data_IF_001450909624
#
_entry.id   IF_001450909624
#
_cell.length_a   1.000
_cell.length_b   1.000
_cell.length_c   1.000
_cell.angle_alpha   90.00
_cell.angle_beta   90.00
_cell.angle_gamma   90.00
#
_symmetry.space_group_name_H-M   'P 1'
#
loop_
_entity.id
_entity.type
_entity.pdbx_description
1 polymer ?
#
# COMPACT_ATOMS: atom_id res chain seq x y z
N UNK A 1 21.91 -0.40 -9.62
CA UNK A 1 20.49 -0.92 -10.04
C UNK A 1 20.87 -3.18 -9.92
N UNK A 2 21.41 -3.26 -10.99
CA UNK A 2 21.88 -4.82 -11.15
C UNK A 2 22.36 -5.22 -10.40
N UNK A 3 23.17 -4.91 -9.84
CA UNK A 3 23.75 -5.02 -8.36
C UNK A 3 23.22 -5.61 -6.98
N UNK A 4 22.07 -4.56 -7.12
CA UNK A 4 21.34 -4.62 -6.19
C UNK A 4 20.26 -5.96 -6.21
N UNK A 5 19.55 -5.41 -7.48
CA UNK A 5 18.92 -6.74 -7.99
C UNK A 5 19.30 -7.97 -8.54
N UNK A 6 20.47 -8.43 -8.13
CA UNK A 6 21.34 -9.67 -8.11
C UNK A 6 21.50 -10.21 -6.85
N UNK A 7 22.10 -9.10 -5.80
CA UNK A 7 22.07 -9.25 -4.38
C UNK A 7 20.70 -9.48 -3.93
N UNK A 8 19.72 -9.12 -4.41
CA UNK A 8 18.11 -9.47 -3.35
C UNK A 8 17.52 -10.91 -4.38
N UNK A 9 18.13 -10.85 -5.26
CA UNK A 9 17.89 -12.32 -6.20
C UNK A 9 18.63 -13.41 -5.18
N UNK A 10 19.71 -13.48 -5.20
CA UNK A 10 20.20 -14.53 -4.28
C UNK A 10 19.75 -14.61 -3.25
N UNK A 11 19.82 -13.18 -2.45
CA UNK A 11 18.92 -13.43 -0.86
C UNK A 11 17.53 -14.24 -0.74
N UNK A 12 16.50 -14.20 -1.96
CA UNK A 12 15.11 -14.58 -2.33
C UNK A 12 15.85 -16.35 -2.57
N UNK A 13 16.58 -16.62 -3.29
CA UNK A 13 16.55 -18.11 -3.47
C UNK A 13 17.40 -18.76 -2.25
N UNK A 14 18.18 -17.93 -1.67
CA UNK A 14 19.61 -18.46 -0.10
C UNK A 14 17.78 -18.41 0.58
N UNK A 15 17.07 -17.83 0.64
CA UNK A 15 15.77 -17.71 1.63
C UNK A 15 14.96 -18.86 1.73
N UNK A 16 15.03 -19.12 0.44
CA UNK A 16 13.55 -19.84 0.47
C UNK A 16 14.51 -21.71 0.12
N UNK A 17 15.41 -21.78 -0.19
CA UNK A 17 16.56 -23.14 0.17
C UNK A 17 16.31 -23.52 1.32
N UNK A 18 16.81 -22.70 2.28
CA UNK A 18 16.83 -22.75 3.91
C UNK A 18 15.72 -23.13 4.27
N UNK A 19 14.26 -22.48 3.88
CA UNK A 19 12.81 -22.50 4.44
C UNK A 19 12.71 -24.18 3.89
N UNK A 20 12.74 -24.31 2.76
CA UNK A 20 12.09 -25.96 2.17
C UNK A 20 13.29 -26.68 3.22
N UNK A 21 14.66 -26.87 3.19
CA UNK A 21 15.21 -27.98 3.70
C UNK A 21 15.63 -27.69 5.12
N UNK A 22 15.79 -26.36 5.63
CA UNK A 22 16.01 -26.65 6.81
C UNK A 22 15.42 -25.02 7.67
N UNK A 23 13.54 -26.12 8.02
CA UNK A 23 12.87 -25.19 8.24
C UNK A 23 12.91 -25.21 9.89
N UNK A 24 13.34 -25.22 10.60
CA UNK A 24 13.66 -26.05 11.98
C UNK A 24 14.84 -24.26 12.26
N UNK A 25 15.30 -23.58 11.58
CA UNK A 25 16.20 -23.09 11.73
C UNK A 25 15.39 -21.69 11.97
N UNK A 26 14.13 -21.16 11.21
CA UNK A 26 13.42 -20.25 11.35
C UNK A 26 14.20 -19.02 11.12
N UNK A 27 14.19 -18.05 12.29
CA UNK A 27 15.08 -16.58 11.96
C UNK A 27 16.13 -16.67 11.70
N UNK A 28 16.80 -18.09 11.90
CA UNK A 28 18.56 -18.09 11.55
C UNK A 28 18.25 -17.91 9.65
N UNK A 29 17.46 -18.77 9.27
CA UNK A 29 17.63 -18.63 7.72
C UNK A 29 17.49 -17.31 7.66
N UNK A 30 16.66 -16.43 7.94
CA UNK A 30 16.07 -15.25 7.50
C UNK A 30 17.72 -14.11 7.52
N UNK A 31 18.26 -14.12 8.95
CA UNK A 31 19.53 -13.86 9.12
C UNK A 31 20.83 -14.16 7.92
N UNK A 32 20.71 -15.37 7.68
CA UNK A 32 21.80 -15.98 6.89
C UNK A 32 21.80 -15.73 5.60
N UNK A 33 20.18 -15.91 5.13
CA UNK A 33 19.85 -14.91 3.29
C UNK A 33 20.41 -13.92 3.69
N UNK A 34 20.09 -12.77 4.60
CA UNK A 34 20.52 -11.22 4.69
C UNK A 34 21.98 -11.11 4.41
N UNK A 35 22.68 -11.82 5.19
CA UNK A 35 24.36 -11.69 5.23
C UNK A 35 24.61 -12.06 4.07
N UNK A 36 24.27 -13.23 3.44
CA UNK A 36 24.36 -13.05 1.84
C UNK A 36 24.09 -11.92 0.70
N UNK A 37 23.06 -11.71 1.17
CA UNK A 37 22.77 -10.32 0.64
C UNK A 37 23.84 -9.05 0.50
N UNK A 38 24.46 -9.01 1.97
CA UNK A 38 25.04 -7.76 2.42
C UNK A 38 26.51 -8.27 1.60
N UNK A 39 27.14 -9.43 1.92
CA UNK A 39 28.13 -10.08 1.53
C UNK A 39 28.32 -10.08 -0.49
N UNK A 40 27.40 -10.39 -1.62
CA UNK A 40 27.24 -10.53 -2.44
C UNK A 40 27.20 -8.87 -2.98
N UNK A 41 26.18 -8.51 -2.89
CA UNK A 41 26.13 -6.53 -2.91
C UNK A 41 27.61 -6.10 -2.65
N UNK A 42 28.49 -6.53 -1.46
CA UNK A 42 29.55 -5.61 -1.03
C UNK A 42 30.73 -5.94 -2.41
N UNK A 43 30.48 -7.78 -2.65
CA UNK A 43 31.30 -7.67 -3.50
C UNK A 43 31.23 -7.80 -4.68
N UNK A 44 30.16 -7.36 -5.24
CA UNK A 44 29.83 -7.14 -6.92
C UNK A 44 30.09 -5.67 -6.93
N UNK A 45 29.98 -4.52 -5.77
CA UNK A 45 30.44 -3.63 -6.28
C UNK A 45 32.12 -3.45 -6.55
N UNK A 46 33.04 -3.78 -5.60
CA UNK A 46 34.13 -3.77 -5.27
C UNK A 46 34.51 -4.65 -6.64
N UNK A 47 34.13 -6.12 -7.20
CA UNK A 47 34.20 -6.39 -8.33
C UNK A 47 34.10 -5.25 -9.98
N UNK A 48 33.04 -4.39 -9.55
CA UNK A 48 33.35 -3.87 -10.97
C UNK A 48 33.83 -2.48 -10.37
N UNK A 49 34.24 -2.01 -9.88
CA UNK A 49 35.48 -1.17 -9.42
C UNK A 49 36.51 -1.40 -9.73
N UNK A 50 37.28 -2.39 -9.63
CA UNK A 50 37.82 -2.83 -9.54
C UNK A 50 38.54 -3.68 -11.45
N UNK A 51 37.26 -3.86 -11.53
CA UNK A 51 37.36 -4.30 -13.30
C UNK A 51 37.47 -2.82 -14.26
N UNK A 52 36.93 -1.85 -14.01
CA UNK A 52 36.66 -0.56 -13.90
C UNK A 52 38.32 -0.14 -14.33
N UNK A 53 39.05 0.10 -12.72
CA UNK A 53 40.30 0.23 -12.47
C UNK A 53 41.17 -0.18 -13.70
N UNK A 54 41.25 -1.99 -13.75
CA UNK A 54 42.31 -2.60 -14.22
C UNK A 54 41.97 -2.37 -16.28
N UNK A 55 40.36 -1.91 -16.63
CA UNK A 55 40.33 -1.65 -17.97
C UNK A 55 40.59 -0.11 -18.60
N UNK A 56 40.76 0.87 -17.69
CA UNK A 56 41.75 2.56 -17.70
C UNK A 56 39.90 2.89 -18.10
N UNK A 57 38.34 2.24 -18.08
CA UNK A 57 37.61 3.32 -18.55
C UNK A 57 37.29 3.83 -17.54
N UNK A 58 37.94 4.60 -17.37
CA UNK A 58 38.24 6.13 -16.50
C UNK A 58 37.92 7.17 -17.14
N UNK A 59 36.40 8.02 -17.39
CA UNK A 59 36.65 9.38 -17.46
C UNK A 59 37.98 10.20 -16.64
N UNK A 60 38.11 10.73 -17.60
CA UNK A 60 39.32 11.53 -16.36
C UNK A 60 38.94 12.55 -15.65
N UNK A 61 37.82 12.66 -14.91
CA UNK A 61 36.66 12.63 -13.45
C UNK A 61 36.96 11.80 -12.62
N UNK A 62 37.81 10.60 -12.95
CA UNK A 62 37.27 9.78 -12.00
C UNK A 62 39.03 9.64 -11.02
N UNK A 63 38.59 9.64 -9.71
CA UNK A 63 39.23 9.95 -8.88
C UNK A 63 40.12 8.98 -7.88
N UNK A 64 39.76 7.83 -7.78
CA UNK A 64 40.16 6.29 -7.07
C UNK A 64 41.09 6.22 -8.15
N UNK A 65 42.16 5.61 -7.48
CA UNK A 65 43.52 4.60 -8.39
C UNK A 65 43.70 3.29 -7.79
N UNK A 66 43.06 3.22 -6.64
CA UNK A 66 43.38 1.88 -5.92
C UNK A 66 42.49 1.63 -4.94
N UNK A 67 42.05 0.09 -5.06
CA UNK A 67 41.51 -0.26 -4.05
C UNK A 67 41.61 -0.21 -2.68
N UNK A 68 42.67 0.67 -2.21
CA UNK A 68 42.63 1.14 -1.00
C UNK A 68 42.18 2.34 -0.96
N UNK A 69 41.78 3.34 -1.62
CA UNK A 69 40.99 4.47 -1.28
C UNK A 69 39.94 4.57 -1.69
N UNK A 70 39.22 3.36 -1.18
CA UNK A 70 37.84 3.49 -0.86
C UNK A 70 37.56 3.27 0.55
N UNK A 71 38.58 3.03 1.44
CA UNK A 71 38.83 2.39 2.74
C UNK A 71 38.93 4.51 3.44
N UNK A 72 37.92 4.89 4.42
CA UNK A 72 37.87 6.07 5.14
C UNK A 72 39.43 6.08 5.33
N UNK A 73 39.70 7.62 4.57
CA UNK A 73 41.07 8.00 4.93
C UNK A 73 41.14 9.48 5.72
N UNK A 74 42.12 9.78 6.34
CA UNK A 74 41.99 10.68 7.29
C UNK A 74 42.85 11.76 6.64
N UNK A 75 42.02 12.82 5.97
CA UNK A 75 42.95 13.68 4.95
C UNK A 75 43.74 14.86 5.87
N UNK A 76 44.88 15.13 5.62
CA UNK A 76 45.84 16.26 6.75
C UNK A 76 45.07 17.30 6.51
N UNK A 77 44.64 18.01 5.41
CA UNK A 77 44.15 19.18 5.70
C UNK A 77 43.12 19.59 5.60
N UNK A 78 42.03 18.69 5.59
CA UNK A 78 41.01 18.77 6.21
C UNK A 78 40.12 18.05 7.74
N UNK A 79 39.20 19.20 8.22
CA UNK A 79 38.45 18.47 9.31
C UNK A 79 38.45 17.47 9.65
N UNK A 80 38.07 16.49 10.78
CA UNK A 80 37.92 15.04 11.34
C UNK A 80 36.01 14.80 10.57
N UNK A 81 35.40 15.85 11.30
CA UNK A 81 34.42 16.31 10.06
C UNK A 81 34.12 17.74 9.93
N UNK A 82 33.71 17.36 8.79
CA UNK A 82 32.86 18.57 7.92
C UNK A 82 31.50 18.87 9.03
N UNK A 83 31.34 20.11 9.75
CA UNK A 83 30.47 20.54 10.26
C UNK A 83 29.11 20.34 9.49
N UNK A 84 29.25 20.86 8.13
CA UNK A 84 28.28 21.41 7.63
C UNK A 84 27.66 19.70 7.12
N UNK A 85 28.55 19.30 6.83
CA UNK A 85 27.78 17.63 6.48
C UNK A 85 27.21 16.45 7.69
N UNK A 86 27.85 16.99 9.09
CA UNK A 86 27.29 16.80 10.39
C UNK A 86 25.92 17.35 10.52
N UNK A 87 25.88 18.73 10.43
CA UNK A 87 24.55 18.94 10.78
C UNK A 87 23.44 18.74 9.61
N UNK A 88 23.59 18.77 8.38
CA UNK A 88 22.75 18.26 7.77
C UNK A 88 22.72 16.27 7.81
N UNK A 89 23.45 15.88 8.23
CA UNK A 89 23.33 14.23 8.45
C UNK A 89 22.21 14.52 9.91
N UNK A 90 22.59 15.62 10.86
CA UNK A 90 21.63 15.27 12.31
C UNK A 90 20.30 15.75 11.97
N UNK A 91 20.51 16.37 10.60
CA UNK A 91 18.66 16.68 10.21
C UNK A 91 17.88 16.16 9.87
N UNK A 92 18.79 14.93 8.28
CA UNK A 92 17.95 13.54 8.33
C UNK A 92 17.64 12.71 9.58
N UNK A 93 19.12 12.20 10.20
CA UNK A 93 19.30 11.09 11.35
C UNK A 93 17.48 11.66 12.20
N UNK A 94 17.28 13.43 12.42
CA UNK A 94 16.01 13.66 12.74
C UNK A 94 14.93 12.95 12.24
N UNK A 95 14.82 13.64 11.29
CA UNK A 95 13.78 13.33 9.84
C UNK A 95 13.29 11.58 10.02
N UNK A 96 14.42 10.85 10.41
CA UNK A 96 14.44 9.41 9.72
C UNK A 96 13.94 8.86 11.33
N UNK A 97 14.46 9.14 11.99
CA UNK A 97 13.66 9.28 14.06
C UNK A 97 11.97 8.87 13.81
N UNK A 98 11.40 10.56 13.28
CA UNK A 98 10.07 10.44 12.99
C UNK A 98 9.33 10.14 12.19
N UNK A 99 10.21 9.30 10.86
CA UNK A 99 10.04 8.34 10.04
C UNK A 99 9.78 7.06 10.67
N UNK A 100 10.66 6.81 11.52
CA UNK A 100 10.77 5.39 12.15
C UNK A 100 9.24 5.51 12.83
N UNK A 101 9.73 6.34 13.80
CA UNK A 101 7.91 6.25 14.67
C UNK A 101 6.52 6.18 13.83
N UNK A 102 6.50 7.10 12.65
CA UNK A 102 5.21 7.38 12.04
C UNK A 102 5.08 5.52 10.93
N UNK A 103 5.93 5.20 10.74
CA UNK A 103 5.69 3.82 9.98
C UNK A 103 5.86 2.92 10.98
N UNK A 104 6.50 2.79 12.10
CA UNK A 104 6.78 1.75 12.69
C UNK A 104 6.42 1.80 14.06
N UNK A 105 5.54 3.00 14.60
CA UNK A 105 4.80 3.37 16.22
C UNK A 105 4.03 2.38 16.60
N UNK A 106 3.60 1.68 16.13
CA UNK A 106 2.22 0.34 15.80
C UNK A 106 3.18 -0.88 16.58
N UNK A 107 4.01 -1.41 15.49
CA UNK A 107 5.01 -2.51 16.26
C UNK A 107 5.88 -2.26 17.65
N UNK A 108 6.20 -0.81 17.59
CA UNK A 108 6.75 -0.41 19.17
C UNK A 108 5.41 -0.37 19.94
N UNK A 109 4.71 0.36 19.67
CA UNK A 109 3.49 -0.19 20.21
C UNK A 109 3.21 -1.54 20.84
N UNK A 110 2.76 -2.41 20.22
CA UNK A 110 2.79 -4.13 20.52
C UNK A 110 4.23 -4.45 21.07
N UNK A 111 4.80 -4.33 21.03
CA UNK A 111 6.18 -5.02 21.57
C UNK A 111 6.49 -4.15 23.38
N UNK A 112 6.30 -3.29 23.14
CA UNK A 112 6.66 -2.06 24.32
C UNK A 112 5.35 -2.43 25.48
N UNK A 113 4.66 -2.02 25.09
CA UNK A 113 3.26 -2.19 25.98
C UNK A 113 2.44 -3.92 26.17
N UNK A 114 3.69 -4.88 25.18
CA UNK A 114 2.81 -6.40 25.41
C UNK A 114 0.89 -6.59 25.19
N UNK A 115 0.83 -5.65 24.39
CA UNK A 115 -0.91 -5.77 24.32
C UNK A 115 -1.23 -6.40 23.50
N UNK A 116 -0.27 -7.89 22.75
CA UNK A 116 -0.73 -8.94 22.15
C UNK A 116 0.17 -9.98 22.64
N UNK A 117 -0.15 -11.28 22.43
CA UNK A 117 0.96 -12.53 22.63
C UNK A 117 1.86 -12.30 21.37
N UNK A 118 2.64 -13.08 21.54
CA UNK A 118 3.54 -13.10 20.51
C UNK A 118 3.27 -13.87 19.08
N UNK A 119 1.65 -14.84 19.37
CA UNK A 119 1.28 -15.70 18.82
C UNK A 119 0.69 -14.75 17.73
N UNK A 120 -0.78 -13.98 18.38
CA UNK A 120 -1.28 -13.27 17.61
C UNK A 120 -0.62 -12.14 16.94
N UNK A 121 0.46 -11.72 17.39
CA UNK A 121 1.44 -10.41 16.15
C UNK A 121 2.36 -11.25 15.32
N UNK A 122 2.56 -12.51 15.27
CA UNK A 122 2.89 -13.35 14.46
C UNK A 122 1.50 -13.55 13.28
N UNK A 123 0.38 -13.68 13.41
CA UNK A 123 -0.78 -13.67 12.76
C UNK A 123 -1.20 -12.49 12.13
N UNK A 124 -1.44 -11.39 13.23
CA UNK A 124 -1.11 -10.44 12.70
C UNK A 124 -0.57 -9.47 11.37
N UNK A 125 0.52 -9.96 11.93
CA UNK A 125 1.73 -9.24 10.80
C UNK A 125 1.83 -10.30 9.42
N UNK A 126 1.41 -11.50 9.47
CA UNK A 126 1.01 -12.65 8.04
C UNK A 126 -0.17 -11.90 7.39
N UNK A 127 -1.36 -11.54 7.85
CA UNK A 127 -2.62 -10.72 7.94
C UNK A 127 -2.31 -9.35 6.89
N UNK A 128 -1.20 -8.83 7.65
CA UNK A 128 -1.13 -7.16 7.24
C UNK A 128 -0.44 -7.54 6.20
N UNK A 129 0.45 -8.38 6.13
CA UNK A 129 1.06 -8.34 4.79
C UNK A 129 0.28 -9.26 3.47
N UNK A 130 -0.48 -9.86 3.90
CA UNK A 130 -1.07 -10.43 2.46
C UNK A 130 -2.23 -9.42 2.28
N UNK A 131 -3.14 -9.13 3.47
CA UNK A 131 -4.02 -8.04 3.09
C UNK A 131 -3.48 -6.71 2.36
N UNK A 132 -2.56 -6.27 2.66
CA UNK A 132 -1.76 -4.87 1.75
C UNK A 132 -1.36 -5.45 0.64
N UNK A 133 -1.48 -6.74 -0.10
CA UNK A 133 -0.87 -7.06 -1.23
C UNK A 133 -1.91 -5.87 -2.69
N UNK A 134 -3.32 -6.18 -2.10
CA UNK A 134 -4.25 -5.58 -2.99
C UNK A 134 -4.00 -3.78 -3.16
N UNK A 135 -3.76 -3.38 -2.00
CA UNK A 135 -2.86 -2.02 -1.84
C UNK A 135 -1.98 -1.55 -2.71
N UNK A 136 -0.41 -2.06 -2.76
CA UNK A 136 0.09 -2.49 -3.00
C UNK A 136 0.54 -2.65 -4.31
N UNK A 137 -0.14 -3.82 -5.08
CA UNK A 137 0.10 -3.89 -6.79
C UNK A 137 -1.08 -3.37 -7.33
N UNK A 138 -2.45 -2.77 -6.64
CA UNK A 138 -3.30 -1.96 -7.55
C UNK A 138 -3.63 -0.42 -7.23
N UNK A 139 -3.09 -0.63 -6.12
CA UNK A 139 -4.20 1.12 -5.58
C UNK A 139 -2.64 1.86 -5.59
N UNK A 140 -1.54 1.11 -5.07
CA UNK A 140 -0.39 2.28 -5.28
C UNK A 140 0.09 3.06 -6.47
N UNK A 141 0.34 1.99 -7.49
CA UNK A 141 0.55 2.31 -8.87
C UNK A 141 -0.41 3.45 -9.27
N UNK A 142 -1.85 3.19 -8.79
CA UNK A 142 -2.95 3.92 -9.43
C UNK A 142 -2.63 5.60 -8.81
N UNK A 143 -2.42 5.71 -7.69
CA UNK A 143 -2.17 6.44 -6.33
C UNK A 143 -0.74 7.43 -7.12
N UNK A 144 0.21 6.71 -7.89
CA UNK A 144 1.22 7.44 -8.05
C UNK A 144 1.34 7.95 -9.05
N UNK A 145 0.51 7.05 -9.79
CA UNK A 145 0.30 7.68 -11.53
C UNK A 145 -1.34 9.00 -11.28
N UNK A 146 -1.77 9.20 -10.51
CA UNK A 146 -2.68 10.10 -10.72
C UNK A 146 -2.22 11.10 -10.04
N UNK A 147 -1.66 11.65 -8.98
CA UNK A 147 -0.52 12.03 -8.08
C UNK A 147 0.28 12.74 -9.34
N UNK A 148 0.73 12.35 -10.28
CA UNK A 148 1.36 12.82 -11.57
C UNK A 148 0.57 13.51 -12.38
N UNK A 149 -0.60 12.60 -13.20
CA UNK A 149 -1.63 13.44 -13.80
C UNK A 149 -1.90 14.75 -12.89
N UNK A 150 -2.83 14.43 -11.87
CA UNK A 150 -3.03 15.56 -11.44
C UNK A 150 -2.35 16.86 -11.06
N UNK A 151 -1.38 16.84 -10.17
CA UNK A 151 0.20 17.81 -10.63
C UNK A 151 0.04 18.22 -11.52
N UNK A 152 -0.27 17.94 -12.52
CA UNK A 152 0.26 18.28 -14.45
C UNK A 152 -0.38 18.82 -15.06
N UNK A 153 -1.37 18.86 -14.08
CA UNK A 153 -2.92 19.65 -15.35
C UNK A 153 -3.23 21.53 -14.33
N UNK A 154 -3.26 21.03 -12.75
CA UNK A 154 -3.52 21.54 -11.72
C UNK A 154 -2.27 21.96 -11.45
N UNK A 155 -1.78 23.76 -11.17
CA UNK A 155 -1.26 25.11 -10.56
C UNK A 155 -1.81 24.40 -8.95
N UNK A 156 -0.16 24.20 -8.02
CA UNK A 156 -0.66 24.11 -6.57
C UNK A 156 -1.01 25.50 -5.84
N UNK A 157 -1.89 25.43 -4.64
CA UNK A 157 -2.32 26.90 -3.98
C UNK A 157 -2.91 27.53 -4.98
N UNK A 158 -3.72 27.21 -6.70
CA UNK A 158 -4.37 28.62 -6.98
C UNK A 158 -5.63 27.73 -6.51
N UNK A 159 -6.94 28.91 -6.58
CA UNK A 159 -8.08 28.23 -6.41
C UNK A 159 -8.92 27.94 -7.81
N UNK A 160 -10.03 26.94 -7.86
CA UNK A 160 -10.33 26.17 -8.65
C UNK A 160 -10.63 27.64 -9.89
N UNK A 161 -11.22 28.61 -9.70
CA UNK A 161 -11.85 29.85 -10.60
C UNK A 161 -10.91 30.08 -11.40
N UNK A 162 -9.64 30.25 -11.05
CA UNK A 162 -7.53 30.27 -11.41
C UNK A 162 -7.26 29.38 -12.57
N UNK A 163 -7.84 28.10 -12.04
CA UNK A 163 -7.46 26.87 -13.54
C UNK A 163 -8.17 27.20 -14.87
N UNK A 164 -7.59 26.35 -15.80
CA UNK A 164 -8.34 26.54 -17.08
C UNK A 164 -9.75 25.51 -16.99
N UNK A 165 -10.61 25.60 -17.50
CA UNK A 165 -11.85 25.64 -18.27
C UNK A 165 -11.48 23.87 -18.23
N UNK A 166 -10.76 23.72 -19.21
CA UNK A 166 -10.67 22.40 -19.84
C UNK A 166 -9.86 21.45 -18.60
N UNK A 167 -8.63 22.14 -17.92
CA UNK A 167 -8.13 21.11 -16.97
C UNK A 167 -9.27 21.01 -15.78
N UNK A 168 -10.30 21.56 -15.44
CA UNK A 168 -11.19 21.21 -14.67
C UNK A 168 -12.14 20.05 -14.40
N UNK A 169 -12.41 20.43 -16.27
CA UNK A 169 -12.95 19.11 -16.62
C UNK A 169 -12.56 17.77 -16.24
N UNK A 170 -11.68 18.06 -17.03
CA UNK A 170 -10.67 16.94 -17.25
C UNK A 170 -10.25 16.23 -15.99
N UNK A 171 -9.67 16.71 -14.78
CA UNK A 171 -9.75 16.37 -13.68
C UNK A 171 -10.63 16.33 -12.78
N UNK A 172 -11.68 17.14 -13.00
CA UNK A 172 -13.10 16.22 -12.30
C UNK A 172 -13.65 15.13 -12.76
N UNK A 173 -13.53 14.92 -13.78
CA UNK A 173 -13.91 13.97 -14.22
C UNK A 173 -13.06 12.57 -14.17
N UNK A 174 -11.57 12.97 -14.22
CA UNK A 174 -10.81 11.47 -13.97
C UNK A 174 -10.90 11.36 -12.39
N UNK A 175 -10.80 12.56 -11.02
CA UNK A 175 -10.83 12.02 -10.42
C UNK A 175 -11.82 11.36 -9.77
N UNK A 176 -13.08 11.40 -10.49
CA UNK A 176 -14.58 11.29 -10.07
C UNK A 176 -14.71 9.67 -10.72
N UNK A 177 -14.06 9.16 -12.22
CA UNK A 177 -13.50 7.51 -12.76
C UNK A 177 -12.90 6.91 -11.61
N UNK A 178 -11.91 7.35 -11.03
CA UNK A 178 -10.78 6.86 -10.34
C UNK A 178 -11.50 6.58 -9.44
N UNK A 179 -12.16 7.57 -8.34
CA UNK A 179 -12.48 7.55 -7.03
C UNK A 179 -13.34 6.21 -7.37
N UNK A 180 -14.50 6.34 -8.21
CA UNK A 180 -15.43 5.38 -8.41
C UNK A 180 -14.39 3.95 -9.06
N UNK A 181 -13.63 3.99 -9.32
CA UNK A 181 -12.80 2.50 -9.79
C UNK A 181 -12.51 1.51 -9.08
N UNK A 182 -11.78 2.54 -7.97
CA UNK A 182 -10.46 2.22 -6.46
C UNK A 182 -11.91 1.68 -5.57
N UNK A 183 -13.44 1.97 -5.49
CA UNK A 183 -14.05 2.09 -4.35
C UNK A 183 -15.40 0.71 -4.86
N UNK A 184 -15.09 0.68 -6.00
CA UNK A 184 -15.55 -0.36 -6.73
C UNK A 184 -15.05 -1.80 -6.24
N UNK A 185 -13.54 -1.93 -6.68
CA UNK A 185 -12.30 -2.63 -6.13
C UNK A 185 -12.38 -3.26 -4.83
N UNK A 186 -12.57 -1.79 -3.79
CA UNK A 186 -12.54 -1.98 -2.52
C UNK A 186 -13.77 -2.99 -1.93
N UNK A 187 -14.79 -2.24 -2.70
CA UNK A 187 -16.54 -3.22 -2.09
C UNK A 187 -16.22 -4.50 -2.81
N UNK A 188 -15.59 -5.02 -3.50
CA UNK A 188 -16.01 -6.89 -4.22
C UNK A 188 -14.71 -7.00 -3.01
N UNK A 189 -13.74 -6.37 -2.77
CA UNK A 189 -12.40 -7.04 -2.21
C UNK A 189 -13.09 -7.26 -0.43
N UNK A 190 -14.22 -5.99 -0.06
CA UNK A 190 -14.60 -6.38 1.05
C UNK A 190 -16.04 -7.46 1.34
N UNK A 191 -16.88 -7.43 0.40
CA UNK A 191 -17.96 -8.23 0.07
C UNK A 191 -17.55 -9.68 -0.07
N UNK A 192 -16.52 -9.85 -1.06
CA UNK A 192 -15.89 -11.28 -0.50
C UNK A 192 -15.24 -11.97 0.46
N UNK A 193 -14.10 -10.92 0.57
CA UNK A 193 -13.38 -11.07 2.15
C UNK A 193 -14.00 -11.55 3.26
N UNK A 194 -15.02 -11.23 3.02
CA UNK A 194 -15.98 -11.65 4.67
C UNK A 194 -16.21 -13.32 4.30
N UNK A 195 -17.05 -14.01 3.49
CA UNK A 195 -16.94 -15.39 3.72
C UNK A 195 -15.78 -16.06 3.05
N UNK A 196 -14.56 -15.60 2.59
CA UNK A 196 -13.55 -16.20 2.07
C UNK A 196 -12.26 -16.45 2.79
N UNK A 197 -12.55 -15.93 4.04
CA UNK A 197 -11.20 -15.27 4.95
C UNK A 197 -11.00 -16.77 5.50
N UNK A 198 -11.78 -17.06 5.86
CA UNK A 198 -11.75 -18.72 6.50
C UNK A 198 -10.81 -19.69 5.76
N UNK A 199 -10.96 -19.85 4.28
CA UNK A 199 -10.63 -20.43 3.24
C UNK A 199 -9.45 -20.07 2.77
N UNK A 200 -9.20 -18.60 2.35
CA UNK A 200 -8.16 -17.86 1.57
C UNK A 200 -6.92 -18.69 2.85
N UNK A 201 -7.29 -18.33 4.21
CA UNK A 201 -5.86 -18.26 5.38
C UNK A 201 -6.08 -19.88 5.03
N UNK A 202 -7.03 -21.08 5.30
CA UNK A 202 -6.93 -22.13 5.12
C UNK A 202 -5.55 -22.63 3.84
N UNK A 203 -6.28 -22.17 2.74
CA UNK A 203 -5.60 -22.67 1.96
C UNK A 203 -4.19 -21.86 1.44
N UNK A 204 -3.67 -20.99 2.33
CA UNK A 204 -2.12 -20.35 2.52
C UNK A 204 -1.22 -20.97 3.87
N UNK A 205 -1.99 -21.14 4.40
CA UNK A 205 -1.36 -21.34 5.67
C UNK A 205 -1.89 -22.56 6.61
N UNK A 206 -3.02 -23.35 6.58
CA UNK A 206 -3.82 -24.57 7.18
C UNK A 206 -4.56 -23.86 8.15
N UNK A 207 -4.63 -24.85 8.94
CA UNK A 207 -5.20 -24.63 10.46
C UNK A 207 -4.26 -23.60 11.38
N UNK A 208 -3.03 -23.20 10.85
CA UNK A 208 -2.27 -22.13 11.79
C UNK A 208 -2.38 -20.43 11.85
N UNK A 209 -3.38 -20.54 10.55
CA UNK A 209 -3.94 -19.17 9.81
C UNK A 209 -5.69 -19.12 10.28
N UNK A 210 -5.94 -20.43 9.44
CA UNK A 210 -7.45 -19.90 9.53
C UNK A 210 -8.30 -20.55 11.21
N UNK A 211 -7.79 -21.60 12.14
CA UNK A 211 -8.00 -21.34 13.15
C UNK A 211 -7.90 -20.05 13.96
N UNK A 212 -8.21 -19.78 14.95
CA UNK A 212 -8.51 -18.46 16.26
C UNK A 212 -9.09 -17.49 15.28
N UNK A 213 -8.31 -15.87 15.95
CA UNK A 213 -8.34 -15.11 15.52
C UNK A 213 -8.47 -14.34 13.59
N UNK A 214 -7.26 -15.35 12.99
CA UNK A 214 -6.95 -15.02 11.85
C UNK A 214 -7.95 -14.86 10.94
N UNK A 215 -9.45 -15.47 10.70
CA UNK A 215 -10.14 -15.32 9.73
C UNK A 215 -10.94 -14.21 10.00
N UNK A 216 -10.93 -13.94 11.21
CA UNK A 216 -12.13 -12.76 11.51
C UNK A 216 -10.95 -10.95 11.65
N UNK A 217 -9.61 -11.43 11.55
CA UNK A 217 -8.58 -10.64 11.43
C UNK A 217 -8.64 -10.31 10.19
N UNK A 218 -8.40 -10.80 9.09
CA UNK A 218 -8.51 -10.33 7.65
C UNK A 218 -9.86 -10.05 7.34
N UNK A 219 -11.12 -10.27 7.65
CA UNK A 219 -12.40 -9.82 7.74
C UNK A 219 -12.59 -8.56 7.77
N UNK A 220 -11.78 -7.65 8.86
CA UNK A 220 -11.86 -6.46 9.02
C UNK A 220 -10.99 -6.01 8.66
N UNK A 221 -9.65 -6.87 7.90
CA UNK A 221 -8.58 -6.27 6.98
C UNK A 221 -9.31 -5.48 5.70
N UNK A 222 -10.03 -6.79 5.21
CA UNK A 222 -11.06 -6.28 4.16
C UNK A 222 -11.84 -4.80 3.90
N UNK A 223 -12.54 -4.47 5.32
CA UNK A 223 -12.80 -3.46 5.43
C UNK A 223 -11.83 -2.25 5.49
N UNK A 224 -10.51 -2.68 5.99
CA UNK A 224 -9.71 -1.97 6.09
C UNK A 224 -8.96 -1.44 4.33
N UNK A 225 -8.74 -2.17 3.57
CA UNK A 225 -8.85 -2.40 2.86
C UNK A 225 -9.50 -1.20 1.50
N UNK A 226 -10.84 -1.67 2.00
CA UNK A 226 -11.50 -0.35 0.86
C UNK A 226 -11.68 1.04 1.16
N UNK A 227 -11.06 0.89 2.60
CA UNK A 227 -10.55 3.06 3.50
C UNK A 227 -9.40 2.98 2.69
N UNK A 228 -8.54 1.76 2.47
CA UNK A 228 -6.95 2.59 1.64
C UNK A 228 -7.42 2.48 0.45
N UNK A 229 -8.28 2.22 -0.67
CA UNK A 229 -8.64 2.61 -1.54
C UNK A 229 -8.93 3.71 -2.15
N UNK A 230 -9.74 4.28 -1.03
CA UNK A 230 -10.15 5.50 -0.90
C UNK A 230 -9.25 6.54 -0.50
N UNK A 231 -8.98 6.15 0.67
CA UNK A 231 -7.69 6.94 0.91
C UNK A 231 -7.05 7.47 0.06
N UNK A 232 -5.56 6.43 -0.67
CA UNK A 232 -5.14 6.79 -1.93
C UNK A 232 -5.13 8.10 -2.95
N UNK A 233 -6.81 7.50 -3.34
CA UNK A 233 -6.92 8.53 -4.40
C UNK A 233 -7.04 9.93 -3.68
N UNK A 234 -8.38 9.91 -2.87
CA UNK A 234 -8.76 11.42 -1.83
C UNK A 234 -7.56 12.26 -1.83
N UNK A 235 -6.47 11.84 -1.41
CA UNK A 235 -5.39 11.97 -0.85
C UNK A 235 -4.32 12.48 -1.79
N UNK A 236 -4.32 11.96 -2.78
CA UNK A 236 -3.14 12.12 -4.03
C UNK A 236 -3.91 12.98 -4.68
N UNK A 237 -5.01 13.56 -4.93
CA UNK A 237 -5.65 14.64 -5.51
C UNK A 237 -5.55 15.53 -4.59
N UNK A 238 -5.56 15.67 -3.14
CA UNK A 238 -5.49 16.38 -2.03
C UNK A 238 -4.12 17.25 -2.00
N UNK A 239 -3.13 16.48 -2.38
CA UNK A 239 -1.82 16.50 -2.04
C UNK A 239 -0.65 17.22 -3.20
N UNK A 240 -1.85 16.86 -4.51
CA UNK A 240 -1.00 17.28 -6.14
C UNK A 240 -1.50 18.87 -6.09
N UNK A 241 -2.61 19.21 -5.37
CA UNK A 241 -3.60 20.77 -5.52
C UNK A 241 -3.20 21.78 -4.03
N UNK A 242 -2.51 21.36 -3.00
CA UNK A 242 -2.20 22.25 -2.04
C UNK A 242 -1.14 22.92 -2.25
N UNK A 243 -0.94 23.94 -1.54
CA UNK A 243 -0.02 25.01 -1.23
C UNK A 243 0.86 24.63 -0.10
N UNK A 244 1.94 25.46 -0.13
CA UNK A 244 2.99 24.94 0.90
C UNK A 244 2.43 24.84 2.36
N UNK A 245 1.95 26.14 2.55
CA UNK A 245 1.08 26.50 4.34
C UNK A 245 0.03 25.81 4.43
N UNK A 246 -0.48 24.85 3.52
CA UNK A 246 -1.64 23.77 3.41
C UNK A 246 -0.72 22.58 3.90
N UNK A 247 0.64 22.52 3.17
CA UNK A 247 1.05 21.13 3.59
C UNK A 247 1.44 21.15 4.57
N UNK A 248 1.92 21.77 5.09
CA UNK A 248 2.60 22.58 6.81
C UNK A 248 1.56 22.64 7.51
N UNK A 249 0.57 22.68 7.63
CA UNK A 249 -0.67 22.59 8.37
C UNK A 249 -1.29 21.36 8.12
N UNK A 250 -1.27 20.47 7.09
CA UNK A 250 -1.46 19.26 6.97
C UNK A 250 -0.64 18.32 7.90
N UNK A 251 0.65 18.30 7.74
CA UNK A 251 1.68 17.64 8.44
C UNK A 251 1.44 17.96 9.86
N UNK A 252 1.32 19.08 10.92
CA UNK A 252 0.43 18.97 12.12
C UNK A 252 -0.40 18.26 12.75
N UNK A 253 -1.41 18.14 11.38
CA UNK A 253 -2.50 17.86 11.64
C UNK A 253 -2.07 15.88 11.65
N UNK A 254 -1.59 15.77 10.56
CA UNK A 254 -0.35 14.14 10.97
C UNK A 254 -0.14 14.12 12.14
N UNK A 255 0.74 14.48 12.51
CA UNK A 255 0.83 14.45 13.74
C UNK A 255 0.09 14.22 15.09
N UNK A 256 -1.42 14.81 14.76
CA UNK A 256 -2.37 14.99 15.99
C UNK A 256 -2.76 13.55 15.39
N UNK A 257 -2.99 12.80 14.60
CA UNK A 257 -3.84 12.04 13.86
C UNK A 257 -3.01 10.60 14.14
N UNK A 258 -1.70 10.71 14.41
CA UNK A 258 -0.54 9.83 15.15
C UNK A 258 -0.99 9.54 16.34
N UNK A 259 -1.07 10.59 17.18
CA UNK A 259 -1.44 10.54 18.89
C UNK A 259 -2.64 9.68 18.87
N UNK A 260 -4.04 10.04 18.03
CA UNK A 260 -4.97 9.21 17.66
C UNK A 260 -4.98 7.44 17.69
N UNK A 261 -4.32 7.55 16.29
CA UNK A 261 -3.98 5.96 15.97
C UNK A 261 -3.09 5.12 17.26
N UNK A 262 -1.99 5.94 18.18
CA UNK A 262 -1.43 5.17 19.20
C UNK A 262 -1.98 5.12 20.23
N UNK A 263 -3.00 5.80 20.76
CA UNK A 263 -3.87 6.22 21.56
C UNK A 263 -5.28 5.07 21.66
N UNK A 264 -5.83 5.39 20.33
CA UNK A 264 -6.80 4.06 19.77
C UNK A 264 -6.54 2.27 19.68
N UNK A 265 -4.93 2.56 19.23
CA UNK A 265 -4.23 0.74 19.47
C UNK A 265 -3.98 0.56 20.46
N UNK A 266 -3.75 1.59 21.59
CA UNK A 266 -3.74 0.78 22.93
C UNK A 266 -4.97 0.70 23.50
N UNK A 267 -6.26 0.95 23.20
CA UNK A 267 -7.04 0.79 24.05
C UNK A 267 -8.13 -0.37 23.22
N UNK A 268 -8.25 -0.19 21.73
CA UNK A 268 -8.89 -1.30 21.04
C UNK A 268 -8.54 -2.56 20.77
N UNK A 269 -7.26 -2.48 21.06
CA UNK A 269 -6.66 -3.83 21.27
C UNK A 269 -6.64 -4.30 22.76
N UNK A 270 -7.00 -3.57 23.72
CA UNK A 270 -7.23 -3.92 25.08
C UNK A 270 -8.89 -5.64 25.03
N UNK A 271 -9.88 -4.54 24.41
CA UNK A 271 -11.00 -5.14 24.21
C UNK A 271 -11.20 -5.99 23.02
N UNK A 272 -10.19 -5.75 22.05
CA UNK A 272 -10.39 -6.80 20.80
C UNK A 272 -9.43 -7.26 20.26
N UNK A 273 -8.38 -7.49 20.58
CA UNK A 273 -6.50 -8.13 20.30
C UNK A 273 -6.45 -7.60 18.90
N UNK A 274 -5.72 -8.63 18.52
CA UNK A 274 -5.15 -8.44 16.72
C UNK A 274 -5.91 -7.55 16.33
N UNK A 275 -7.32 -7.26 15.88
CA UNK A 275 -8.24 -6.74 15.53
C UNK A 275 -8.49 -5.82 15.85
N UNK A 276 -8.35 -5.20 17.28
CA UNK A 276 -8.52 -4.07 17.49
C UNK A 276 -7.20 -2.87 16.86
N UNK A 277 -5.99 -3.50 16.35
CA UNK A 277 -4.99 -3.08 15.73
C UNK A 277 -5.88 -2.35 14.20
N UNK A 278 -6.07 -3.39 13.54
CA UNK A 278 -6.80 -3.41 12.35
C UNK A 278 -7.83 -1.78 12.18
N UNK A 279 -8.76 -1.66 13.67
CA UNK A 279 -9.51 -1.07 13.77
C UNK A 279 -8.92 0.33 13.83
N UNK A 280 -8.09 0.46 14.95
CA UNK A 280 -7.28 1.64 15.37
C UNK A 280 -6.96 2.75 13.95
N UNK A 281 -6.28 1.41 12.82
CA UNK A 281 -5.64 1.79 12.05
C UNK A 281 -6.77 2.67 10.88
N UNK A 282 -7.76 1.55 10.98
CA UNK A 282 -9.05 1.97 10.07
C UNK A 282 -9.71 3.52 10.66
N UNK A 283 -9.52 4.01 11.61
CA UNK A 283 -10.04 5.05 12.70
C UNK A 283 -8.73 6.00 11.95
N UNK A 284 -7.75 5.82 11.89
CA UNK A 284 -6.64 6.84 11.43
C UNK A 284 -6.36 6.76 9.87
N UNK A 285 -6.67 6.24 9.19
CA UNK A 285 -7.37 6.21 7.83
C UNK A 285 -8.58 7.05 7.45
N UNK A 286 -9.67 6.88 8.09
CA UNK A 286 -10.65 7.34 8.40
C UNK A 286 -10.50 8.85 8.26
N UNK A 287 -9.82 8.96 9.25
CA UNK A 287 -9.40 11.07 9.99
C UNK A 287 -8.91 11.61 8.67
N UNK A 288 -8.07 10.73 7.94
CA UNK A 288 -7.11 11.05 6.72
C UNK A 288 -8.05 11.44 5.72
N UNK A 289 -8.95 10.47 5.64
CA UNK A 289 -10.37 10.34 4.50
C UNK A 289 -11.33 11.53 4.23
N UNK A 290 -11.60 12.09 5.79
CA UNK A 290 -12.40 12.95 6.23
C UNK A 290 -11.53 14.48 6.33
N UNK A 291 -10.51 14.49 6.15
CA UNK A 291 -9.89 15.91 6.36
C UNK A 291 -9.86 16.32 4.50
N UNK A 292 -9.34 14.83 3.76
CA UNK A 292 -9.04 15.30 2.27
C UNK A 292 -10.50 15.40 1.67
N UNK A 293 -11.55 14.81 2.10
CA UNK A 293 -12.98 15.36 1.51
C UNK A 293 -13.45 16.02 1.57
N UNK A 294 -12.95 17.04 3.19
CA UNK A 294 -13.18 17.93 3.20
C UNK A 294 -13.07 19.37 2.67
N UNK A 295 -11.56 19.07 2.03
CA UNK A 295 -10.71 19.49 1.25
C UNK A 295 -11.43 19.72 0.05
N UNK A 296 -11.16 18.61 -0.89
CA UNK A 296 -12.13 18.51 -2.19
C UNK A 296 -13.32 19.16 -2.30
N UNK A 297 -14.63 18.73 -1.07
CA UNK A 297 -15.80 20.02 -1.04
C UNK A 297 -15.32 20.96 -0.45
N UNK A 298 -14.85 21.42 -0.28
CA UNK A 298 -14.60 23.23 -0.01
C UNK A 298 -14.03 23.52 -1.59
N UNK A 299 -13.12 22.99 -1.63
CA UNK A 299 -12.37 23.24 -3.14
C UNK A 299 -13.57 23.57 -4.56
N UNK A 300 -14.23 22.41 -4.17
CA UNK A 300 -15.44 22.72 -5.39
C UNK A 300 -16.84 23.45 -5.05
N UNK A 301 -16.86 24.06 -3.60
CA UNK A 301 -18.04 24.15 -3.16
C UNK A 301 -18.71 25.15 -4.23
N UNK A 302 -18.14 26.09 -4.86
CA UNK A 302 -18.59 27.17 -5.53
C UNK A 302 -18.78 26.95 -7.62
N UNK A 303 -18.68 25.31 -7.53
CA UNK A 303 -18.47 25.29 -9.06
C UNK A 303 -19.24 24.19 -8.97
N UNK A 304 -20.05 23.63 -10.28
CA UNK A 304 -21.31 22.62 -10.93
C UNK A 304 -21.07 21.27 -10.56
N UNK A 305 -19.08 21.34 -10.13
CA UNK A 305 -18.66 19.77 -10.35
C UNK A 305 -18.78 19.09 -9.29
N UNK A 306 -19.06 17.76 -9.18
CA UNK A 306 -18.92 17.21 -7.95
C UNK A 306 -18.45 15.87 -8.27
N UNK A 307 -17.14 15.83 -7.74
CA UNK A 307 -16.09 14.83 -8.16
C UNK A 307 -16.65 13.54 -7.34
N UNK A 308 -16.60 13.75 -5.75
CA UNK A 308 -17.12 13.23 -4.67
C UNK A 308 -18.34 12.04 -5.09
N UNK A 309 -19.03 12.24 -5.68
CA UNK A 309 -19.96 11.07 -5.92
C UNK A 309 -19.41 10.00 -7.04
N UNK A 310 -18.00 10.04 -7.14
CA UNK A 310 -17.23 8.72 -7.49
C UNK A 310 -17.20 7.56 -6.06
N UNK A 311 -17.88 8.04 -5.19
CA UNK A 311 -18.07 7.74 -3.66
C UNK A 311 -19.35 6.36 -3.95
N UNK A 312 -20.04 6.91 -4.48
CA UNK A 312 -21.27 5.68 -4.21
C UNK A 312 -21.51 4.78 -5.46
N UNK A 313 -20.88 3.68 -5.77
CA UNK A 313 -21.39 2.50 -6.75
C UNK A 313 -23.13 2.92 -6.96
N UNK A 314 -23.21 2.65 -8.16
CA UNK A 314 -25.11 3.22 -8.62
C UNK A 314 -25.58 1.78 -7.43
N UNK A 315 -27.20 2.20 -7.40
CA UNK A 315 -27.58 1.20 -6.27
C UNK A 315 -27.81 -0.53 -6.67
N UNK A 316 -28.08 -0.61 -8.65
CA UNK A 316 -27.85 -2.08 -8.81
C UNK A 316 -26.84 -2.56 -8.11
N UNK A 317 -25.88 -2.21 -8.57
CA UNK A 317 -24.26 -2.50 -7.91
C UNK A 317 -24.28 -3.32 -6.69
N UNK A 318 -24.99 -1.70 -5.78
CA UNK A 318 -25.06 -2.27 -4.25
C UNK A 318 -25.84 -3.57 -3.88
N UNK A 319 -26.76 -3.42 -4.46
CA UNK A 319 -28.29 -4.67 -4.40
C UNK A 319 -26.91 -6.20 -4.90
N UNK A 320 -26.81 -6.13 -6.18
CA UNK A 320 -25.92 -7.34 -6.53
C UNK A 320 -24.35 -7.49 -5.90
N UNK A 321 -23.82 -6.83 -4.99
CA UNK A 321 -22.87 -7.00 -3.98
C UNK A 321 -23.73 -6.99 -2.42
N UNK A 322 -24.92 -7.12 -2.34
CA UNK A 322 -25.86 -7.17 -1.51
C UNK A 322 -26.08 -9.17 -1.38
N UNK A 323 -26.44 -8.84 -2.48
CA UNK A 323 -27.15 -10.35 -2.80
C UNK A 323 -25.89 -11.60 -2.99
N UNK A 324 -24.83 -10.97 -3.77
CA UNK A 324 -23.13 -11.86 -3.39
C UNK A 324 -23.12 -11.93 -2.41
N UNK A 325 -22.76 -11.56 -0.97
CA UNK A 325 -22.61 -11.01 0.34
C UNK A 325 -23.76 -12.16 0.87
N UNK A 326 -24.84 -12.06 0.62
CA UNK A 326 -25.67 -13.15 1.02
C UNK A 326 -26.12 -14.73 0.58
N UNK A 327 -25.69 -14.81 -0.58
CA UNK A 327 -25.22 -15.97 -0.91
C UNK A 327 -23.97 -16.47 -0.78
N UNK A 328 -23.08 -15.90 -0.73
CA UNK A 328 -21.32 -16.63 -0.41
C UNK A 328 -21.16 -16.66 1.28
N UNK A 329 -22.08 -15.75 1.78
CA UNK A 329 -21.96 -16.26 3.30
C UNK A 329 -23.07 -17.11 3.50
N UNK A 330 -24.07 -17.46 3.06
CA UNK A 330 -24.97 -18.80 3.27
C UNK A 330 -24.10 -20.08 2.50
N UNK A 331 -23.61 -19.46 1.41
CA UNK A 331 -22.40 -20.84 0.77
C UNK A 331 -21.37 -21.20 2.20
N UNK A 332 -20.93 -20.40 2.92
CA UNK A 332 -19.94 -20.50 3.73
C UNK A 332 -20.31 -20.76 4.85
N UNK A 333 -21.59 -20.72 5.26
CA UNK A 333 -21.93 -21.68 6.74
C UNK A 333 -22.39 -23.06 6.09
N UNK A 334 -22.85 -23.43 5.39
CA UNK A 334 -23.77 -24.41 4.82
C UNK A 334 -21.90 -25.42 3.91
N UNK A 335 -20.94 -25.09 3.30
CA UNK A 335 -20.49 -25.31 2.34
C UNK A 335 -18.96 -25.62 3.15
N UNK A 336 -18.96 -24.65 3.92
CA UNK A 336 -17.17 -25.04 4.28
C UNK A 336 -17.51 -25.29 6.04
N UNK A 337 -16.33 -25.96 7.00
CA UNK A 337 -15.12 -26.13 6.30
C UNK A 337 -14.39 -27.74 6.61
N UNK A 338 -15.56 -28.85 6.38
CA UNK A 338 -15.81 -30.14 7.77
C UNK A 338 -16.26 -31.01 6.75
N UNK A 339 -16.44 -30.93 5.18
CA UNK A 339 -17.22 -30.99 4.14
C UNK A 339 -16.65 -32.25 3.50
N UNK A 340 -15.10 -31.84 3.64
CA UNK A 340 -14.12 -31.79 2.41
C UNK A 340 -14.14 -30.81 1.20
N UNK A 341 -13.23 -31.77 0.45
CA UNK A 341 -12.00 -31.03 -0.55
C UNK A 341 -13.67 -30.70 -2.07
N UNK A 342 -14.43 -31.20 -1.67
CA UNK A 342 -15.35 -31.55 -2.94
C UNK A 342 -16.71 -30.19 -2.45
N UNK A 343 -16.86 -29.68 -0.94
CA UNK A 343 -17.64 -28.58 -0.74
C UNK A 343 -16.69 -27.08 -0.95
N UNK A 344 -15.50 -27.16 -0.36
CA UNK A 344 -14.31 -26.60 -0.79
C UNK A 344 -14.47 -25.40 -2.11
N UNK A 345 -14.25 -26.67 -3.02
CA UNK A 345 -14.63 -26.44 -4.32
C UNK A 345 -16.16 -25.78 -4.84
N UNK A 346 -17.01 -26.15 -4.49
CA UNK A 346 -18.24 -26.02 -4.54
C UNK A 346 -18.75 -24.49 -4.12
N UNK A 347 -18.19 -24.02 -3.00
CA UNK A 347 -18.07 -22.37 -2.13
C UNK A 347 -17.33 -21.91 -3.23
N UNK A 348 -16.01 -22.25 -3.53
CA UNK A 348 -15.27 -21.24 -4.79
C UNK A 348 -16.12 -21.26 -5.66
N UNK A 349 -16.88 -22.57 -6.47
CA UNK A 349 -17.95 -22.51 -7.97
C UNK A 349 -18.54 -20.91 -7.85
N UNK A 350 -19.21 -21.38 -6.42
CA UNK A 350 -20.71 -20.20 -5.93
C UNK A 350 -20.07 -19.10 -6.01
N UNK A 351 -18.67 -18.68 -5.41
CA UNK A 351 -18.22 -17.02 -5.50
C UNK A 351 -17.87 -16.75 -7.38
N UNK A 352 -17.22 -17.76 -7.84
CA UNK A 352 -17.05 -17.46 -9.27
C UNK A 352 -18.12 -16.79 -9.66
N UNK A 353 -19.40 -17.60 -9.69
CA UNK A 353 -20.97 -16.99 -10.24
C UNK A 353 -21.28 -15.77 -9.72
N UNK A 354 -21.23 -15.65 -8.27
CA UNK A 354 -21.61 -14.54 -7.86
C UNK A 354 -20.58 -12.98 -8.24
N UNK A 355 -19.16 -13.51 -8.43
CA UNK A 355 -18.36 -12.45 -8.91
C UNK A 355 -18.95 -12.03 -10.13
N UNK A 356 -18.75 -12.88 -11.25
CA UNK A 356 -19.36 -12.91 -12.83
C UNK A 356 -20.45 -12.03 -12.75
N UNK A 357 -21.53 -12.46 -12.31
CA UNK A 357 -23.02 -11.55 -11.96
C UNK A 357 -22.59 -10.06 -11.61
N UNK A 358 -21.85 -9.95 -10.30
CA UNK A 358 -21.28 -8.45 -10.04
C UNK A 358 -20.37 -7.59 -10.57
N UNK A 359 -19.35 -8.53 -11.54
CA UNK A 359 -18.84 -7.77 -12.80
C UNK A 359 -19.20 -7.62 -14.07
N UNK A 360 -20.53 -8.20 -14.47
CA UNK A 360 -21.49 -7.97 -15.55
C UNK A 360 -22.45 -6.82 -14.90
N UNK A 361 -22.86 -6.49 -13.74
CA UNK A 361 -24.27 -5.31 -13.38
C UNK A 361 -22.90 -4.26 -13.13
N UNK A 362 -22.06 -4.36 -12.95
CA UNK A 362 -20.53 -2.85 -13.10
C UNK A 362 -20.94 -2.20 -14.74
N UNK A 363 -20.27 -3.31 -15.86
CA UNK A 363 -20.45 -3.10 -16.59
C UNK A 363 -21.68 -2.79 -17.40
N UNK A 364 -22.85 -3.09 -16.92
CA UNK A 364 -24.30 -2.35 -17.54
C UNK A 364 -24.47 -1.18 -16.61
N UNK A 365 -24.54 -1.24 -15.31
CA UNK A 365 -25.22 0.13 -14.26
C UNK A 365 -23.87 1.22 -14.48
N UNK A 366 -22.62 0.66 -14.67
CA UNK A 366 -21.87 1.81 -14.77
C UNK A 366 -20.84 2.47 -16.02
N UNK A 367 -22.13 2.58 -16.83
CA UNK A 367 -22.07 2.81 -18.11
C UNK A 367 -20.95 3.98 -18.74
N UNK A 368 -20.92 5.18 -17.68
CA UNK A 368 -19.94 6.39 -17.78
C UNK A 368 -18.57 5.82 -17.51
N UNK A 369 -18.33 5.06 -16.89
CA UNK A 369 -17.06 4.75 -16.20
C UNK A 369 -16.66 3.62 -17.31
N UNK A 370 -17.19 2.47 -17.70
CA UNK A 370 -16.66 2.06 -18.99
C UNK A 370 -16.54 2.76 -20.40
N UNK A 371 -17.54 3.42 -20.33
CA UNK A 371 -17.12 4.65 -21.76
C UNK A 371 -15.61 5.63 -21.65
N UNK A 372 -15.44 6.05 -20.33
CA UNK A 372 -14.35 6.84 -19.71
C UNK A 372 -12.98 5.37 -19.72
N UNK A 373 -12.78 4.52 -19.32
CA UNK A 373 -11.96 3.21 -19.65
C UNK A 373 -11.70 3.38 -21.16
N UNK A 374 -12.61 2.66 -21.55
CA UNK A 374 -13.13 2.33 -23.05
C UNK A 374 -12.08 3.56 -24.07
N UNK A 375 -12.58 4.72 -23.48
CA UNK A 375 -12.02 6.02 -24.60
C UNK A 375 -10.74 6.11 -24.73
N UNK A 376 -10.10 6.12 -23.13
CA UNK A 376 -8.75 6.47 -22.77
C UNK A 376 -7.87 5.12 -22.90
N UNK A 377 -8.09 3.97 -23.26
CA UNK A 377 -7.57 2.75 -23.07
C UNK A 377 -7.42 2.32 -25.01
N UNK A 378 -8.46 2.72 -25.78
CA UNK A 378 -8.60 2.26 -27.01
C UNK A 378 -8.62 3.61 -27.55
N UNK A 379 -8.47 4.81 -27.71
CA UNK A 379 -7.95 5.93 -28.19
C UNK A 379 -6.52 5.96 -28.11
N UNK A 380 -5.97 5.79 -27.29
CA UNK A 380 -4.49 5.35 -27.41
C UNK A 380 -3.86 4.52 -28.17
N UNK A 381 -4.81 3.44 -28.32
CA UNK A 381 -4.23 2.70 -29.87
C UNK A 381 -3.99 3.02 -30.91
N UNK A 382 -5.29 3.80 -31.35
CA UNK A 382 -5.84 4.35 -32.80
C UNK A 382 -4.14 5.38 -33.10
N UNK A 383 -4.51 6.62 -31.58
CA UNK A 383 -2.75 7.22 -31.54
C UNK A 383 -1.77 6.84 -31.86
N UNK A 384 -1.24 5.57 -31.64
CA UNK A 384 0.19 4.84 -32.01
C UNK A 384 0.22 4.27 -33.45
N UNK A 385 -1.16 4.26 -34.72
CA UNK A 385 -0.62 3.61 -35.72
C UNK A 385 -0.62 5.10 -36.59
N UNK A 386 -0.46 6.09 -36.19
CA UNK A 386 -0.25 7.05 -37.17
C UNK A 386 0.85 7.65 -37.42
#
# INVERSE_FOLDING_TARGET
VVSVAMSELLKCVVAAFLVIYFPQWGLINFCIAQLVCAISYSAIYYAVFYMMIKNKDLEETFVFQSVRDFFPRILPDKPFIDQRLASLTGSFFKQSIFKQILTEGEKYVMTVFGVLNFGDQGVYDIINNLGSLAPRFIFQPIEESGRLFFSSLFTRGQSLQLQSKDSIELVTSVLQHLLKTVTLIGCIILVFGQPYAYLALDLYGGSLLSSGAGPLLLRWYCLYVLLLAVNGITECFYFSIMSKEEIDSYNHKMLLFSVILLGSSLFLTQIFGSVGFVLANSINIGCRILQSVWFIHNFYKDSSYQPLKGFLPSFSVLGALALAYCTTAFSEYYLCCDGGNLYKLLHIAIGGVCLLCVLVTIVISERELIQFVTTRLWGRKIGKTN
#
